data_IF_224667058870
#
_entry.id   IF_224667058870
#
_cell.length_a   1.000
_cell.length_b   1.000
_cell.length_c   1.000
_cell.angle_alpha   90.00
_cell.angle_beta   90.00
_cell.angle_gamma   90.00
#
_symmetry.space_group_name_H-M   'P 1'
#
loop_
_entity.id
_entity.type
_entity.pdbx_description
1 polymer ?
#
# COMPACT_ATOMS: atom_id res chain seq x y z
N UNK A 1 -27.05 -21.06 -15.44
CA UNK A 1 -26.18 -20.52 -15.97
C UNK A 1 -24.53 -21.36 -15.87
N UNK A 2 -23.63 -20.97 -16.03
CA UNK A 2 -22.36 -21.40 -15.78
C UNK A 2 -21.62 -20.63 -14.66
N UNK A 3 -21.34 -20.87 -13.47
CA UNK A 3 -20.25 -20.05 -13.00
C UNK A 3 -21.18 -18.49 -12.10
N UNK A 4 -22.28 -18.59 -11.75
CA UNK A 4 -23.07 -17.20 -11.01
C UNK A 4 -22.15 -16.67 -10.36
N UNK A 5 -21.40 -17.22 -9.41
CA UNK A 5 -20.31 -16.19 -8.81
C UNK A 5 -19.10 -15.10 -9.07
N UNK A 6 -18.74 -16.19 -10.64
CA UNK A 6 -17.99 -15.32 -11.21
C UNK A 6 -18.19 -14.33 -11.77
N UNK A 7 -19.88 -14.36 -12.53
CA UNK A 7 -20.39 -13.57 -12.92
C UNK A 7 -20.66 -12.07 -12.03
N UNK A 8 -21.04 -12.20 -11.07
CA UNK A 8 -20.71 -11.15 -9.61
C UNK A 8 -19.34 -10.73 -9.61
N UNK A 9 -18.29 -11.73 -8.95
CA UNK A 9 -17.20 -11.11 -9.31
C UNK A 9 -16.85 -10.04 -10.28
N UNK A 10 -17.09 -10.31 -11.35
CA UNK A 10 -17.10 -9.60 -12.62
C UNK A 10 -17.64 -7.76 -12.45
N UNK A 11 -18.68 -8.07 -11.99
CA UNK A 11 -19.34 -7.09 -11.96
C UNK A 11 -18.93 -5.97 -11.06
N UNK A 12 -18.79 -7.09 -9.45
CA UNK A 12 -17.76 -6.32 -8.76
C UNK A 12 -16.36 -5.43 -9.11
N UNK A 13 -16.06 -6.01 -10.10
CA UNK A 13 -14.62 -5.62 -10.08
C UNK A 13 -15.12 -4.32 -11.30
N UNK A 14 -15.80 -4.63 -12.51
CA UNK A 14 -16.24 -3.71 -13.05
C UNK A 14 -16.53 -1.93 -12.28
N UNK A 15 -17.40 -2.30 -12.14
CA UNK A 15 -18.12 -1.15 -10.48
C UNK A 15 -17.04 -0.61 -10.39
N UNK A 16 -16.00 -1.28 -9.35
CA UNK A 16 -14.84 -0.71 -8.65
C UNK A 16 -14.12 -0.03 -9.25
N UNK A 17 -13.71 -0.48 -10.73
CA UNK A 17 -13.23 -0.23 -11.57
C UNK A 17 -13.44 1.49 -11.81
N UNK A 18 -14.33 1.44 -12.04
CA UNK A 18 -15.28 2.64 -12.39
C UNK A 18 -15.60 3.65 -11.59
N UNK A 19 -15.50 3.29 -10.41
CA UNK A 19 -15.48 3.87 -9.11
C UNK A 19 -14.15 5.02 -8.96
N UNK A 20 -12.80 3.60 -9.02
CA UNK A 20 -11.32 4.32 -9.33
C UNK A 20 -11.32 5.62 -10.28
N UNK A 21 -12.09 5.04 -11.01
CA UNK A 21 -11.43 6.21 -12.50
C UNK A 21 -12.64 7.87 -11.87
N UNK A 22 -13.29 7.82 -11.09
CA UNK A 22 -13.46 8.53 -10.37
C UNK A 22 -13.19 9.10 -8.75
N UNK A 23 -12.45 8.36 -8.12
CA UNK A 23 -11.97 8.42 -7.17
C UNK A 23 -11.22 10.02 -6.90
N UNK A 24 -11.88 10.90 -5.93
CA UNK A 24 -11.47 12.13 -5.52
C UNK A 24 -10.55 11.94 -3.78
N UNK A 25 -9.38 12.10 -3.26
CA UNK A 25 -9.12 11.92 -2.05
C UNK A 25 -9.90 13.32 -1.20
N UNK A 26 -10.40 12.52 -0.54
CA UNK A 26 -11.00 13.31 0.71
C UNK A 26 -10.82 14.49 1.24
N UNK A 27 -9.45 14.42 1.14
CA UNK A 27 -8.96 15.86 1.57
C UNK A 27 -8.99 17.19 0.99
N UNK A 28 -9.63 18.23 1.09
CA UNK A 28 -9.59 19.44 0.25
C UNK A 28 -8.93 19.84 0.09
N UNK A 29 -8.17 20.47 -1.43
CA UNK A 29 -7.15 21.21 -1.83
C UNK A 29 -7.05 22.13 -0.82
N UNK A 30 -5.62 22.42 -0.43
CA UNK A 30 -5.52 23.99 0.39
C UNK A 30 -5.91 24.44 -0.87
N UNK A 31 -6.16 25.65 0.03
CA UNK A 31 -6.41 27.11 -0.87
C UNK A 31 -5.40 27.75 -1.61
N UNK A 32 -5.22 27.47 -2.74
CA UNK A 32 -4.10 28.34 -2.99
C UNK A 32 -3.96 30.20 -3.31
N UNK A 33 -3.20 30.30 -2.31
CA UNK A 33 -3.07 31.80 -1.92
C UNK A 33 -2.55 32.70 -3.19
N UNK A 34 -1.35 32.37 -4.16
CA UNK A 34 -1.32 33.16 -5.03
C UNK A 34 -2.06 32.53 -6.65
N UNK A 35 -2.88 33.37 -7.15
CA UNK A 35 -3.59 33.51 -8.01
C UNK A 35 -2.88 33.80 -9.48
N UNK A 36 -1.18 34.25 -9.61
CA UNK A 36 -0.61 34.59 -10.44
C UNK A 36 -0.28 32.70 -11.21
N UNK A 37 -0.35 32.04 -11.00
CA UNK A 37 -0.39 30.01 -11.58
C UNK A 37 -2.06 30.19 -11.78
N UNK A 38 -2.47 30.97 -11.75
CA UNK A 38 -4.13 30.39 -12.34
C UNK A 38 -4.18 30.39 -14.46
N UNK A 39 -2.51 30.52 -14.70
CA UNK A 39 -3.03 30.85 -16.00
C UNK A 39 -3.13 29.69 -17.37
N UNK A 40 -2.84 28.55 -17.12
CA UNK A 40 -2.97 27.36 -17.63
C UNK A 40 -3.67 26.07 -17.09
N UNK A 41 -4.95 25.93 -17.45
CA UNK A 41 -5.71 24.53 -16.73
C UNK A 41 -5.64 23.68 -17.33
N UNK A 42 -4.35 23.17 -18.03
CA UNK A 42 -4.00 22.36 -18.62
C UNK A 42 -2.97 21.64 -17.94
N UNK A 43 -1.87 22.74 -17.23
CA UNK A 43 -0.47 21.78 -16.23
C UNK A 43 -0.79 22.78 -14.65
N UNK A 44 -2.02 23.23 -14.53
CA UNK A 44 -1.52 23.69 -12.68
C UNK A 44 -2.41 22.66 -12.26
N UNK A 45 -3.08 21.59 -12.48
CA UNK A 45 -3.72 20.39 -11.90
C UNK A 45 -2.96 19.53 -11.89
N UNK A 46 -1.78 19.39 -12.19
CA UNK A 46 -0.85 17.74 -11.62
C UNK A 46 -0.97 17.66 -10.34
N UNK A 47 -0.15 18.38 -9.20
CA UNK A 47 -0.19 17.86 -8.22
C UNK A 47 -1.15 17.73 -7.23
N UNK A 48 -2.48 18.44 -8.13
CA UNK A 48 -3.82 18.31 -7.41
C UNK A 48 -4.77 17.22 -7.86
N UNK A 49 -4.33 16.52 -9.15
CA UNK A 49 -4.98 15.23 -9.86
C UNK A 49 -4.99 14.03 -8.62
N UNK A 50 -6.02 13.39 -8.70
CA UNK A 50 -6.42 12.02 -7.96
C UNK A 50 -5.50 11.54 -7.70
N UNK A 51 -4.97 11.56 -9.22
CA UNK A 51 -3.86 10.26 -10.02
C UNK A 51 -2.51 10.57 -9.35
N UNK A 52 -2.74 11.47 -8.56
CA UNK A 52 -1.12 11.24 -7.88
C UNK A 52 -0.74 10.27 -6.46
N UNK A 53 -1.62 9.60 -5.96
CA UNK A 53 -1.26 9.09 -4.91
C UNK A 53 -0.84 7.96 -5.83
N UNK A 54 0.86 7.59 -5.24
CA UNK A 54 1.78 6.73 -5.48
C UNK A 54 0.71 5.28 -5.72
N UNK A 55 0.79 4.71 -6.57
CA UNK A 55 0.48 3.55 -6.95
C UNK A 55 -1.22 3.02 -6.80
N UNK A 56 -1.67 4.24 -7.25
CA UNK A 56 -3.45 4.02 -7.22
C UNK A 56 -3.91 3.67 -8.68
N UNK A 57 -2.54 3.76 -9.80
CA UNK A 57 -2.70 3.34 -11.09
C UNK A 57 -2.11 2.53 -10.76
N UNK A 58 -1.65 1.81 -10.37
CA UNK A 58 -1.14 -0.02 -10.64
C UNK A 58 -2.67 -0.88 -9.88
N UNK A 59 -3.14 0.09 -8.83
CA UNK A 59 -4.37 -0.46 -8.61
C UNK A 59 -5.41 -0.57 -9.82
N UNK A 60 -5.68 0.48 -10.31
CA UNK A 60 -6.55 0.66 -11.63
C UNK A 60 -6.18 -0.73 -12.51
N UNK A 61 -4.70 -0.48 -12.81
CA UNK A 61 -3.73 -1.49 -14.01
C UNK A 61 -4.52 -2.91 -13.46
N UNK A 62 -4.22 -3.30 -12.11
CA UNK A 62 -4.41 -4.57 -11.60
C UNK A 62 -5.56 -4.84 -11.76
N UNK A 63 -6.88 -4.30 -11.51
CA UNK A 63 -7.99 -4.45 -11.30
C UNK A 63 -8.49 -4.70 -12.92
N UNK A 64 -8.28 -3.73 -13.96
CA UNK A 64 -8.04 -4.44 -15.44
C UNK A 64 -7.39 -5.48 -16.18
N UNK A 65 -6.89 -5.86 -15.17
CA UNK A 65 -5.85 -7.15 -15.73
C UNK A 65 -7.16 -7.93 -15.43
N UNK A 66 -7.47 -8.19 -14.03
CA UNK A 66 -8.63 -9.47 -13.92
C UNK A 66 -9.99 -9.08 -14.58
N UNK A 67 -10.50 -7.84 -14.63
CA UNK A 67 -11.77 -7.48 -15.80
C UNK A 67 -11.31 -8.85 -16.96
N UNK A 68 -10.05 -8.15 -17.52
CA UNK A 68 -10.31 -8.26 -19.02
C UNK A 68 -9.76 -10.21 -18.88
N UNK A 69 -9.04 -10.66 -17.70
CA UNK A 69 -8.83 -12.04 -17.41
C UNK A 69 -10.00 -13.26 -17.39
N UNK A 70 -11.01 -12.56 -17.00
CA UNK A 70 -12.27 -12.90 -16.68
C UNK A 70 -13.22 -12.67 -18.15
N UNK A 71 -13.07 -11.79 -18.67
CA UNK A 71 -13.25 -11.23 -20.21
C UNK A 71 -12.73 -12.26 -21.26
N UNK A 72 -11.52 -13.09 -20.95
CA UNK A 72 -10.74 -13.37 -22.26
C UNK A 72 -10.28 -14.60 -22.31
N UNK A 73 -10.98 -15.63 -21.45
CA UNK A 73 -11.16 -17.09 -21.46
C UNK A 73 -11.54 -17.79 -22.55
N UNK A 74 -11.82 -17.96 -24.00
CA UNK A 74 -13.03 -18.64 -24.95
C UNK A 74 -12.23 -18.43 -26.29
N UNK A 75 -11.10 -19.37 -26.61
CA UNK A 75 -10.79 -20.03 -27.91
C UNK A 75 -9.83 -19.99 -28.45
N UNK A 76 -9.50 -21.45 -28.18
CA UNK A 76 -8.13 -22.03 -28.83
C UNK A 76 -7.38 -21.69 -29.80
N UNK A 77 -6.82 -20.97 -30.33
CA UNK A 77 -5.30 -20.65 -30.86
C UNK A 77 -5.35 -19.58 -31.70
N UNK A 78 -3.68 -18.95 -32.12
CA UNK A 78 -4.12 -17.93 -32.70
C UNK A 78 -4.23 -17.62 -33.73
N UNK A 79 -4.65 -16.31 -34.24
CA UNK A 79 -4.35 -15.13 -34.49
C UNK A 79 -5.13 -14.30 -34.22
N UNK A 80 -5.38 -13.23 -33.27
CA UNK A 80 -6.02 -12.22 -33.30
C UNK A 80 -7.29 -11.78 -32.86
N UNK A 81 -7.81 -12.65 -31.76
CA UNK A 81 -9.20 -12.34 -31.90
C UNK A 81 -9.78 -13.01 -30.44
N UNK A 82 -10.76 -12.31 -29.68
CA UNK A 82 -10.87 -12.51 -28.06
C UNK A 82 -11.82 -12.98 -27.90
N UNK A 83 -12.52 -13.81 -27.35
CA UNK A 83 -13.30 -14.00 -26.53
C UNK A 83 -13.78 -14.29 -25.27
N UNK A 84 -14.81 -14.67 -24.42
CA UNK A 84 -14.39 -14.89 -22.66
C UNK A 84 -14.49 -15.82 -22.14
N UNK A 85 -13.85 -15.97 -20.79
CA UNK A 85 -14.53 -17.36 -20.32
C UNK A 85 -15.81 -17.77 -20.32
N UNK A 86 -16.98 -16.50 -19.75
CA UNK A 86 -17.93 -16.23 -19.35
C UNK A 86 -18.79 -16.44 -20.08
N UNK A 87 -18.15 -16.73 -21.40
CA UNK A 87 -18.88 -16.55 -22.88
C UNK A 87 -19.07 -17.78 -23.65
N UNK A 88 -18.05 -18.78 -22.60
CA UNK A 88 -17.55 -20.19 -23.29
C UNK A 88 -18.44 -21.24 -22.82
N UNK A 89 -19.79 -21.84 -23.27
CA UNK A 89 -19.97 -23.03 -22.54
C UNK A 89 -19.61 -24.00 -22.49
N UNK A 90 -18.44 -24.20 -22.32
CA UNK A 90 -17.14 -25.04 -22.02
C UNK A 90 -16.63 -24.82 -20.77
N UNK A 91 -16.75 -23.46 -20.47
CA UNK A 91 -16.42 -22.79 -19.41
C UNK A 91 -16.90 -23.66 -17.79
N UNK A 92 -17.80 -24.68 -17.70
CA UNK A 92 -18.15 -25.41 -16.88
C UNK A 92 -17.41 -26.20 -16.67
N UNK A 93 -16.72 -26.74 -17.23
CA UNK A 93 -15.59 -28.08 -16.92
C UNK A 93 -14.10 -27.37 -17.07
N UNK A 94 -14.23 -25.94 -17.14
CA UNK A 94 -12.15 -25.40 -17.19
C UNK A 94 -12.09 -25.74 -15.81
N UNK A 95 -10.70 -25.63 -15.22
CA UNK A 95 -10.42 -25.52 -13.95
C UNK A 95 -10.26 -23.84 -13.70
N UNK A 96 -10.21 -23.31 -12.41
CA UNK A 96 -10.14 -22.05 -11.76
C UNK A 96 -9.77 -21.44 -12.45
N UNK A 97 -10.19 -20.20 -12.73
CA UNK A 97 -9.46 -18.87 -13.31
C UNK A 97 -8.91 -18.66 -12.43
N UNK A 98 -6.93 -18.45 -12.33
CA UNK A 98 -6.59 -17.34 -11.73
C UNK A 98 -6.37 -16.30 -11.61
N UNK A 99 -7.15 -15.61 -10.16
CA UNK A 99 -7.43 -14.08 -10.10
C UNK A 99 -7.11 -13.23 -8.69
N UNK A 100 -6.89 -12.32 -8.82
CA UNK A 100 -6.51 -11.65 -7.35
C UNK A 100 -7.35 -10.77 -6.97
N UNK A 101 -8.73 -10.82 -8.04
CA UNK A 101 -10.01 -10.25 -7.05
C UNK A 101 -10.22 -9.98 -5.81
N UNK A 102 -10.02 -10.90 -4.80
CA UNK A 102 -10.69 -10.84 -3.87
C UNK A 102 -9.63 -10.01 -2.76
N UNK A 103 -8.53 -9.78 -3.14
CA UNK A 103 -7.44 -9.35 -2.68
C UNK A 103 -7.26 -7.67 -3.24
N UNK A 104 -7.74 -7.69 -4.41
CA UNK A 104 -8.13 -5.94 -5.13
C UNK A 104 -9.14 -5.61 -4.65
N UNK A 105 -10.17 -6.23 -4.42
CA UNK A 105 -11.49 -5.72 -4.02
C UNK A 105 -11.22 -5.54 -2.43
N UNK A 106 -10.59 -5.84 -1.76
CA UNK A 106 -10.30 -5.79 -0.30
C UNK A 106 -8.98 -4.34 -0.24
N UNK A 107 -8.14 -4.25 -0.79
CA UNK A 107 -7.28 -2.90 -0.75
C UNK A 107 -8.54 -1.73 -1.00
N UNK A 108 -9.68 -2.10 -2.23
CA UNK A 108 -10.31 -0.89 -2.55
C UNK A 108 -11.32 -0.86 -1.92
N UNK A 109 -11.84 -1.76 -0.60
CA UNK A 109 -12.45 -1.27 0.01
C UNK A 109 -12.43 -0.86 1.12
N UNK A 110 -10.45 -0.90 1.65
CA UNK A 110 -9.71 -0.42 2.26
C UNK A 110 -9.35 0.85 2.03
N UNK A 111 -8.94 1.40 0.30
CA UNK A 111 -8.77 2.66 0.21
C UNK A 111 -9.90 3.39 0.61
N UNK A 112 -11.55 3.44 0.13
CA UNK A 112 -12.46 3.61 1.14
C UNK A 112 -13.21 4.33 2.23
N UNK A 113 -12.64 3.08 3.22
CA UNK A 113 -12.62 3.46 4.74
C UNK A 113 -11.57 3.67 5.56
N UNK A 114 -10.43 3.90 4.88
CA UNK A 114 -9.08 4.41 5.73
C UNK A 114 -9.12 5.99 5.92
N UNK A 115 -8.60 6.13 6.85
CA UNK A 115 -8.67 7.53 7.46
C UNK A 115 -7.91 8.56 6.87
N UNK A 116 -8.42 9.78 6.36
CA UNK A 116 -7.56 10.73 4.94
C UNK A 116 -6.57 11.07 6.29
N UNK A 117 -5.56 11.57 5.42
CA UNK A 117 -5.31 11.41 3.73
C UNK A 117 -4.85 9.97 3.71
N UNK A 118 -4.92 9.15 2.25
CA UNK A 118 -4.73 8.67 1.67
C UNK A 118 -3.31 8.74 1.11
N UNK A 119 -2.08 8.53 1.66
CA UNK A 119 -1.05 8.80 1.03
C UNK A 119 -0.25 7.77 0.13
N UNK A 120 -0.30 6.87 0.08
CA UNK A 120 0.01 5.78 -1.06
C UNK A 120 -0.72 4.58 -1.24
N UNK A 121 -1.05 3.47 -1.99
CA UNK A 121 -1.23 2.25 -2.45
C UNK A 121 0.21 1.61 -2.89
N UNK A 122 0.10 0.23 -2.44
CA UNK A 122 1.03 -0.69 -2.94
C UNK A 122 2.29 -0.42 -2.91
N UNK A 123 3.06 0.27 -1.72
CA UNK A 123 4.29 0.84 -1.43
C UNK A 123 5.05 0.14 -0.87
N UNK A 124 6.71 -0.41 -1.04
CA UNK A 124 7.24 -1.17 -0.55
C UNK A 124 8.27 -0.29 0.43
N UNK A 125 8.62 -1.00 1.72
CA UNK A 125 9.19 0.07 2.41
C UNK A 125 10.30 -0.73 2.68
N UNK A 126 11.92 -0.21 2.89
CA UNK A 126 12.92 -0.96 3.17
C UNK A 126 12.79 -1.55 4.75
N UNK A 127 13.33 -2.41 5.34
CA UNK A 127 13.52 -2.66 6.62
C UNK A 127 14.76 -2.05 7.22
N UNK A 128 15.63 -1.54 6.53
CA UNK A 128 16.96 -0.46 7.03
C UNK A 128 17.16 0.21 5.81
N UNK A 129 17.09 1.71 6.35
CA UNK A 129 17.46 2.97 4.89
C UNK A 129 18.53 3.19 5.06
N UNK A 130 19.53 2.68 6.14
CA UNK A 130 20.74 3.30 5.88
C UNK A 130 21.49 2.38 5.57
N UNK A 131 21.59 1.62 5.04
CA UNK A 131 21.86 0.20 3.87
C UNK A 131 22.00 1.28 2.68
N UNK A 132 22.71 1.97 2.16
CA UNK A 132 22.83 2.42 0.68
C UNK A 132 24.24 0.92 0.00
N UNK A 133 22.89 0.49 -0.89
CA UNK A 133 23.65 -0.27 -1.42
C UNK A 133 25.29 0.43 -2.76
N UNK A 134 25.76 -0.65 -2.06
CA UNK A 134 26.79 -0.98 -3.13
C UNK A 134 25.86 -1.67 -4.70
N UNK A 135 26.83 -1.51 -5.57
CA UNK A 135 26.01 -1.71 -7.18
C UNK A 135 26.69 -3.22 -7.33
N UNK A 136 25.76 -3.84 -6.96
CA UNK A 136 25.46 -5.80 -7.47
C UNK A 136 24.67 -6.58 -6.16
N UNK A 137 24.67 -5.88 -4.81
CA UNK A 137 23.97 -6.66 -3.82
C UNK A 137 22.61 -6.72 -4.15
N UNK A 138 22.06 -8.25 -3.35
CA UNK A 138 21.04 -8.71 -3.38
C UNK A 138 19.67 -7.62 -2.54
N UNK A 139 18.73 -7.30 -3.84
CA UNK A 139 17.85 -6.29 -3.01
C UNK A 139 17.36 -6.15 -1.41
N UNK A 140 17.72 -5.04 -0.69
CA UNK A 140 17.74 -5.17 0.54
C UNK A 140 15.97 -5.49 0.93
N UNK A 141 15.92 -6.22 1.94
CA UNK A 141 14.81 -6.85 2.42
C UNK A 141 13.75 -5.68 2.29
N UNK A 142 12.59 -5.67 2.21
CA UNK A 142 11.43 -4.66 1.92
C UNK A 142 10.17 -5.54 2.56
N UNK A 143 9.08 -4.57 2.92
CA UNK A 143 7.76 -4.91 3.71
C UNK A 143 7.07 -4.20 2.55
N UNK A 144 6.31 -4.95 2.14
CA UNK A 144 5.12 -4.54 1.48
C UNK A 144 3.63 -3.92 2.29
N UNK A 145 3.44 -2.79 2.03
CA UNK A 145 2.22 -2.49 2.67
C UNK A 145 1.05 -1.66 1.72
N UNK A 146 0.17 -2.41 1.88
CA UNK A 146 -0.74 -1.97 1.26
C UNK A 146 -1.45 -0.71 0.25
N UNK A 147 -2.00 -0.15 1.55
CA UNK A 147 -2.28 1.12 1.78
C UNK A 147 -2.15 1.90 2.95
N UNK A 148 -0.94 2.72 2.75
CA UNK A 148 -0.40 4.21 3.48
C UNK A 148 -1.64 5.36 4.06
N UNK A 149 -1.77 5.70 4.91
CA UNK A 149 -2.49 6.44 5.57
C UNK A 149 -2.64 7.14 6.70
N UNK A 150 -3.10 8.57 6.91
CA UNK A 150 -3.08 9.29 8.02
C UNK A 150 -1.29 10.13 7.94
N UNK A 151 -0.66 10.50 6.66
CA UNK A 151 0.41 10.92 6.88
C UNK A 151 1.15 10.46 6.80
N UNK A 152 1.60 8.52 6.74
CA UNK A 152 1.89 7.92 6.73
C UNK A 152 2.36 6.95 8.17
N UNK A 153 1.54 7.88 9.21
CA UNK A 153 1.56 6.94 10.55
C UNK A 153 0.56 6.17 10.88
N UNK A 154 -0.28 5.70 9.59
CA UNK A 154 -0.64 3.96 9.85
C UNK A 154 -0.59 3.08 8.77
N UNK A 155 -0.25 1.89 8.38
CA UNK A 155 0.29 1.26 7.23
C UNK A 155 -0.88 0.05 7.69
N UNK A 156 -1.43 -0.23 6.45
CA UNK A 156 -2.42 -1.37 6.09
C UNK A 156 -2.17 -2.67 5.76
N UNK A 157 -1.67 -3.50 6.08
CA UNK A 157 -1.48 -4.51 4.98
C UNK A 157 -2.82 -5.85 5.02
N UNK A 158 -3.16 -6.11 3.98
CA UNK A 158 -3.74 -6.53 3.43
C UNK A 158 -3.50 -8.53 3.16
N UNK A 159 -4.21 -9.14 3.76
CA UNK A 159 -4.11 -10.79 2.85
C UNK A 159 -5.14 -11.33 2.98
N UNK A 160 -5.01 -12.39 2.21
CA UNK A 160 -6.26 -13.42 1.95
C UNK A 160 -6.00 -15.02 1.95
N UNK A 161 -5.09 -15.26 2.67
CA UNK A 161 -4.81 -16.25 3.39
C UNK A 161 -6.05 -17.10 3.79
N UNK A 162 -6.33 -18.32 3.71
CA UNK A 162 -7.04 -19.20 4.33
C UNK A 162 -6.64 -20.42 4.99
N UNK A 163 -7.24 -20.23 5.97
CA UNK A 163 -7.14 -21.69 7.53
C UNK A 163 -6.49 -22.80 6.61
N UNK A 164 -6.94 -23.06 5.16
CA UNK A 164 -6.83 -24.42 4.59
C UNK A 164 -4.98 -23.79 4.05
N UNK A 165 -4.47 -23.05 3.69
CA UNK A 165 -3.17 -22.64 3.67
C UNK A 165 -2.74 -22.83 4.52
N UNK A 166 -2.44 -21.87 5.63
CA UNK A 166 -2.25 -21.92 7.16
C UNK A 166 -2.03 -23.36 7.68
N UNK A 167 -2.79 -24.17 7.39
CA UNK A 167 -2.91 -25.42 7.76
C UNK A 167 -1.76 -26.30 7.01
N UNK A 168 -1.90 -25.95 5.62
CA UNK A 168 -0.45 -26.70 4.39
C UNK A 168 0.56 -26.11 5.06
N UNK A 169 0.55 -24.83 5.53
CA UNK A 169 2.65 -24.59 6.87
C UNK A 169 2.67 -25.39 7.51
N UNK A 170 1.37 -25.43 8.50
CA UNK A 170 1.65 -26.12 9.79
C UNK A 170 2.17 -27.45 9.24
N UNK A 171 1.72 -28.09 8.48
CA UNK A 171 1.89 -29.71 8.32
C UNK A 171 3.33 -29.80 7.60
N UNK A 172 3.77 -28.96 6.79
CA UNK A 172 5.18 -28.99 6.05
C UNK A 172 5.98 -28.28 7.63
N UNK A 173 5.57 -27.88 7.97
CA UNK A 173 6.52 -27.91 9.73
C UNK A 173 6.55 -29.12 10.29
N UNK A 174 5.69 -29.46 10.54
CA UNK A 174 5.61 -30.41 11.78
C UNK A 174 6.16 -31.92 10.43
N UNK A 175 5.95 -31.82 9.68
CA UNK A 175 6.60 -33.09 8.71
C UNK A 175 8.27 -33.01 9.18
N UNK A 176 9.25 -31.64 8.83
CA UNK A 176 10.20 -31.26 9.26
C UNK A 176 10.87 -31.89 10.71
N UNK A 177 9.76 -31.88 11.59
CA UNK A 177 10.22 -32.47 13.19
C UNK A 177 10.18 -34.03 12.91
N UNK A 178 9.18 -34.58 12.41
CA UNK A 178 9.64 -36.06 12.33
C UNK A 178 10.49 -37.14 11.75
N UNK A 179 11.01 -36.22 10.72
CA UNK A 179 12.59 -36.41 10.05
C UNK A 179 13.43 -36.74 10.95
N UNK A 180 13.74 -35.69 11.93
CA UNK A 180 14.99 -35.74 12.75
C UNK A 180 15.60 -36.60 13.17
N UNK A 181 14.80 -38.10 13.42
CA UNK A 181 14.93 -38.86 14.95
C UNK A 181 15.87 -40.09 14.23
N UNK A 182 15.83 -40.14 12.61
CA UNK A 182 16.99 -40.97 12.94
C UNK A 182 18.47 -40.76 11.76
N UNK A 183 18.98 -41.07 12.34
CA UNK A 183 20.56 -41.21 11.72
C UNK A 183 21.69 -39.89 11.81
N UNK A 184 22.49 -39.71 12.66
CA UNK A 184 23.79 -40.20 12.76
C UNK A 184 24.83 -38.78 13.27
N UNK A 185 25.71 -38.96 13.99
CA UNK A 185 26.60 -38.33 14.54
C UNK A 185 28.13 -37.74 13.43
N UNK A 186 27.59 -36.88 13.18
CA UNK A 186 28.31 -36.10 12.21
C UNK A 186 28.23 -34.60 12.95
N UNK A 187 29.71 -34.26 12.94
CA UNK A 187 29.74 -33.04 13.70
C UNK A 187 30.04 -31.71 12.33
N UNK A 188 29.53 -31.90 10.97
CA UNK A 188 29.21 -30.56 10.29
C UNK A 188 28.07 -30.51 9.86
N UNK A 189 27.11 -30.23 10.79
CA UNK A 189 25.93 -29.94 11.06
C UNK A 189 25.46 -28.79 9.83
N UNK A 190 25.08 -29.46 8.40
CA UNK A 190 24.28 -28.81 7.88
C UNK A 190 23.14 -27.86 8.40
N UNK A 191 22.63 -26.57 8.17
CA UNK A 191 21.59 -25.98 8.16
C UNK A 191 20.53 -26.49 8.57
N UNK A 192 19.91 -26.69 9.35
CA UNK A 192 18.57 -27.62 9.37
C UNK A 192 17.35 -26.53 9.08
N UNK A 193 16.60 -27.38 7.70
CA UNK A 193 15.53 -26.35 7.04
C UNK A 193 14.49 -26.87 7.80
N UNK A 194 14.33 -27.19 9.66
CA UNK A 194 13.54 -27.51 10.07
C UNK A 194 13.18 -25.97 10.92
N UNK A 195 12.32 -25.61 11.42
CA UNK A 195 11.74 -24.46 12.19
C UNK A 195 12.42 -24.57 13.18
N UNK A 196 12.79 -23.76 14.22
CA UNK A 196 13.16 -24.27 15.73
C UNK A 196 12.02 -23.60 16.51
N UNK A 197 11.08 -22.53 16.18
CA UNK A 197 9.98 -21.66 16.83
C UNK A 197 8.72 -22.16 15.66
N UNK A 198 7.76 -21.51 16.70
CA UNK A 198 6.33 -21.41 15.71
C UNK A 198 6.18 -20.16 14.82
N UNK A 199 6.66 -20.53 13.51
CA UNK A 199 6.87 -19.20 12.98
C UNK A 199 6.22 -19.75 11.20
N UNK A 200 4.97 -18.74 10.82
CA UNK A 200 4.63 -19.00 9.54
C UNK A 200 4.28 -17.55 8.67
N UNK A 201 4.54 -17.73 7.33
CA UNK A 201 4.32 -16.52 6.78
C UNK A 201 3.62 -15.02 7.09
N UNK A 202 2.63 -15.65 7.59
CA UNK A 202 1.80 -14.47 8.48
C UNK A 202 2.36 -13.90 9.36
N UNK A 203 2.74 -14.77 10.53
CA UNK A 203 4.31 -13.86 11.23
C UNK A 203 5.21 -13.30 10.72
N UNK A 204 6.20 -14.13 9.96
CA UNK A 204 7.12 -13.33 9.02
C UNK A 204 6.68 -11.79 8.59
N UNK A 205 5.28 -12.03 8.16
CA UNK A 205 5.15 -10.51 7.44
C UNK A 205 4.73 -9.59 8.35
N UNK A 206 4.32 -9.94 9.77
CA UNK A 206 4.14 -8.98 10.31
C UNK A 206 5.61 -8.58 11.32
N UNK A 207 6.36 -9.55 11.63
CA UNK A 207 7.51 -9.31 12.07
C UNK A 207 8.27 -8.28 10.94
N UNK A 208 8.48 -8.42 9.41
CA UNK A 208 9.24 -7.51 8.62
C UNK A 208 8.08 -6.34 8.43
N UNK A 209 6.93 -5.74 8.50
CA UNK A 209 6.13 -4.70 8.96
C UNK A 209 6.72 -4.43 10.35
N UNK A 210 6.57 -4.60 11.13
CA UNK A 210 6.90 -3.93 12.44
C UNK A 210 8.36 -3.29 12.76
N UNK A 211 8.85 -4.49 11.66
CA UNK A 211 10.52 -3.75 11.61
C UNK A 211 10.69 -2.67 10.43
N UNK A 212 10.25 -2.68 10.03
CA UNK A 212 10.06 -1.36 8.47
C UNK A 212 9.03 -0.57 9.15
N UNK A 213 8.26 -0.73 9.90
CA UNK A 213 7.71 0.66 10.57
C UNK A 213 8.96 1.49 11.60
N UNK A 214 9.34 0.46 12.66
CA UNK A 214 10.71 1.02 13.04
C UNK A 214 11.30 1.62 12.64
N UNK A 215 12.05 1.55 11.49
CA UNK A 215 13.06 1.50 10.78
C UNK A 215 12.93 3.12 10.41
N UNK A 216 11.71 3.05 10.38
CA UNK A 216 11.08 4.48 8.95
C UNK A 216 9.89 5.47 10.07
N UNK A 217 10.12 5.88 10.27
CA UNK A 217 9.42 7.19 11.62
C UNK A 217 8.87 8.20 10.71
N UNK A 218 7.53 8.32 11.40
CA UNK A 218 7.25 9.91 9.94
C UNK A 218 7.02 10.78 11.50
N UNK A 219 7.56 12.16 10.80
CA UNK A 219 7.20 13.90 11.35
C UNK A 219 5.64 13.69 12.04
N UNK A 220 5.60 13.83 13.40
CA UNK A 220 4.52 14.22 14.27
C UNK A 220 4.90 15.71 14.76
N UNK A 221 3.66 16.18 15.14
CA UNK A 221 3.57 17.43 16.60
C UNK A 221 4.95 17.17 17.61
N UNK A 222 4.79 16.04 17.80
CA UNK A 222 5.21 15.74 19.11
C UNK A 222 6.56 14.45 19.10
N UNK A 223 7.53 14.65 17.67
CA UNK A 223 7.82 14.30 17.42
C UNK A 223 8.17 13.02 16.27
N UNK A 224 9.60 12.13 16.17
CA UNK A 224 9.14 11.09 15.25
C UNK A 224 8.37 9.92 15.96
N UNK A 225 7.43 9.50 15.33
CA UNK A 225 6.14 8.84 15.44
C UNK A 225 6.61 6.95 14.95
N UNK A 226 6.94 6.11 14.99
CA UNK A 226 6.57 4.56 14.35
C UNK A 226 5.21 4.35 14.01
N UNK A 227 4.86 4.03 12.84
CA UNK A 227 3.47 4.37 12.61
C UNK A 227 3.10 2.93 12.86
N UNK A 228 1.69 2.68 12.96
CA UNK A 228 0.92 1.81 13.41
C UNK A 228 0.45 0.89 12.74
N UNK A 229 1.23 -0.32 12.67
CA UNK A 229 1.05 -1.64 11.76
C UNK A 229 -0.68 -2.22 11.98
N UNK A 230 -1.49 -2.17 10.71
CA UNK A 230 -2.63 -2.96 11.01
C UNK A 230 -2.88 -3.58 10.04
N UNK A 231 -3.08 -5.62 9.97
CA UNK A 231 -3.12 -6.37 9.33
C UNK A 231 -4.42 -6.62 9.24
N UNK A 232 -4.95 -6.90 7.78
CA UNK A 232 -6.10 -7.46 7.71
C UNK A 232 -6.09 -8.79 7.04
N UNK A 233 -6.65 -9.50 7.95
CA UNK A 233 -7.21 -10.80 7.03
C UNK A 233 -8.37 -11.42 6.86
N UNK A 234 -8.85 -11.20 5.61
CA UNK A 234 -9.70 -11.08 4.83
C UNK A 234 -10.63 -12.90 4.77
N UNK A 235 -9.68 -13.39 4.56
CA UNK A 235 -10.29 -15.14 5.02
C UNK A 235 -9.37 -15.94 5.71
N UNK A 236 -8.87 -15.40 6.72
CA UNK A 236 -8.35 -16.01 7.99
C UNK A 236 -9.76 -16.05 9.12
N UNK A 237 -10.31 -17.58 9.72
CA UNK A 237 -11.13 -17.47 10.30
C UNK A 237 -10.58 -18.21 12.08
N UNK A 238 -9.96 -17.57 13.14
CA UNK A 238 -9.37 -18.26 14.59
C UNK A 238 -10.37 -18.42 15.22
N UNK A 239 -11.62 -18.68 14.66
CA UNK A 239 -12.59 -19.36 15.49
C UNK A 239 -13.08 -20.90 16.10
N UNK A 240 -12.68 -21.25 17.59
CA UNK A 240 -12.43 -22.41 17.69
C UNK A 240 -13.39 -23.76 16.78
N UNK A 241 -14.80 -23.01 16.68
CA UNK A 241 -15.40 -23.83 15.35
C UNK A 241 -15.50 -23.58 14.57
N UNK A 242 -15.56 -24.42 13.51
CA UNK A 242 -15.61 -23.99 12.18
C UNK A 242 -17.03 -24.02 11.42
N UNK A 243 -17.74 -23.24 10.35
CA UNK A 243 -19.14 -23.45 9.87
C UNK A 243 -19.48 -24.64 9.99
N UNK A 244 -19.01 -25.45 9.85
CA UNK A 244 -19.40 -26.97 9.65
C UNK A 244 -19.45 -27.71 10.93
N UNK A 245 -19.11 -27.08 11.84
CA UNK A 245 -19.68 -27.23 13.50
C UNK A 245 -18.00 -28.36 13.59
N UNK A 246 -17.14 -28.29 12.92
CA UNK A 246 -15.81 -29.57 13.17
C UNK A 246 -14.74 -28.15 13.85
N UNK A 247 -14.10 -28.83 15.19
CA UNK A 247 -12.93 -28.14 15.47
C UNK A 247 -11.70 -27.56 14.78
N UNK A 248 -11.10 -26.20 14.75
CA UNK A 248 -10.55 -25.75 13.76
C UNK A 248 -9.22 -26.15 14.61
N UNK A 249 -7.94 -26.10 13.88
CA UNK A 249 -6.38 -26.00 14.59
C UNK A 249 -6.32 -24.54 15.57
N UNK A 250 -6.02 -24.88 16.45
CA UNK A 250 -5.83 -24.00 17.71
C UNK A 250 -4.20 -23.13 16.97
N UNK A 251 -3.59 -23.45 16.47
CA UNK A 251 -2.45 -22.41 15.78
C UNK A 251 -3.08 -21.37 15.47
N UNK A 252 -4.35 -21.83 14.63
CA UNK A 252 -4.57 -20.58 13.40
C UNK A 252 -4.87 -19.34 14.45
N UNK A 253 -5.81 -19.48 15.58
CA UNK A 253 -5.96 -18.30 16.41
C UNK A 253 -4.87 -18.10 17.69
N UNK A 254 -3.62 -19.08 17.43
CA UNK A 254 -2.15 -18.54 18.31
C UNK A 254 -1.64 -17.63 16.95
N UNK A 255 -1.72 -17.64 15.94
CA UNK A 255 -0.87 -17.10 14.79
C UNK A 255 -1.33 -15.62 14.99
N UNK A 256 -3.09 -15.44 15.07
CA UNK A 256 -3.83 -14.25 15.20
C UNK A 256 -2.84 -13.83 16.87
N UNK A 257 -2.87 -14.16 17.94
CA UNK A 257 -2.52 -13.81 18.79
C UNK A 257 -1.48 -13.24 18.76
N UNK A 258 -0.16 -14.18 18.49
CA UNK A 258 0.96 -13.59 18.22
C UNK A 258 1.20 -12.39 17.86
N UNK A 259 0.73 -12.44 16.12
CA UNK A 259 0.81 -11.07 15.72
C UNK A 259 0.42 -9.80 16.82
N UNK A 260 -0.52 -9.55 17.71
CA UNK A 260 -1.40 -8.81 18.34
C UNK A 260 -0.34 -8.89 19.79
N UNK A 261 0.77 -10.05 19.96
CA UNK A 261 1.40 -9.21 21.21
C UNK A 261 3.17 -8.79 20.28
N UNK A 262 3.14 -8.71 19.33
CA UNK A 262 4.04 -8.22 18.32
C UNK A 262 3.57 -6.79 18.66
N UNK A 263 2.68 -6.06 18.55
CA UNK A 263 2.06 -5.10 18.72
C UNK A 263 1.15 -4.52 16.98
N UNK A 264 0.88 -5.52 15.97
CA UNK A 264 -0.23 -5.68 14.59
C UNK A 264 -1.64 -5.73 15.37
N UNK A 265 -2.12 -4.53 14.82
CA UNK A 265 -3.65 -4.46 14.94
C UNK A 265 -4.18 -5.43 13.90
N UNK A 266 -4.98 -6.71 14.54
CA UNK A 266 -5.15 -7.48 13.38
C UNK A 266 -6.57 -7.59 13.39
N UNK A 267 -7.33 -6.94 11.86
CA UNK A 267 -8.50 -6.92 11.80
C UNK A 267 -9.05 -8.44 10.77
N UNK A 268 -9.84 -9.27 11.15
CA UNK A 268 -10.56 -10.24 10.87
C UNK A 268 -11.82 -9.95 10.04
N UNK A 269 -11.48 -11.07 8.71
CA UNK A 269 -12.64 -10.55 7.34
C UNK A 269 -12.92 -9.82 6.85
N UNK A 270 -13.33 -9.76 5.57
CA UNK A 270 -13.66 -8.42 4.90
C UNK A 270 -14.50 -7.19 5.84
N UNK A 271 -14.40 -5.67 5.10
CA UNK A 271 -15.58 -5.08 5.25
C UNK A 271 -17.12 -4.96 4.84
N UNK A 272 -17.76 -4.68 5.76
CA UNK A 272 -19.09 -4.96 5.79
C UNK A 272 -19.64 -4.40 4.83
N UNK A 273 -20.85 -4.68 3.66
CA UNK A 273 -20.95 -3.46 3.13
C UNK A 273 -21.40 -2.37 3.75
N UNK A 274 -21.70 -2.33 4.69
CA UNK A 274 -22.49 -0.89 5.57
C UNK A 274 -21.50 -0.10 6.21
N UNK A 275 -20.38 -0.62 5.94
CA UNK A 275 -18.88 0.12 6.79
C UNK A 275 -18.13 1.00 5.11
N UNK A 276 -18.50 0.91 4.38
CA UNK A 276 -18.12 0.96 3.07
C UNK A 276 -19.01 2.23 2.26
N UNK A 277 -18.37 3.82 2.86
CA UNK A 277 -18.49 4.44 1.98
C UNK A 277 -19.21 4.66 1.16
N UNK A 278 -20.82 5.03 0.16
CA UNK A 278 -21.32 4.61 -0.61
C UNK A 278 -20.48 5.98 -2.04
N UNK A 279 -19.22 6.28 -2.58
CA UNK A 279 -18.90 6.98 -3.19
C UNK A 279 -20.25 7.87 -4.19
N UNK A 280 -20.09 9.10 -3.73
CA UNK A 280 -21.48 9.68 -4.29
C UNK A 280 -20.40 10.46 -5.22
N UNK A 281 -21.05 10.44 -6.49
CA UNK A 281 -20.46 11.23 -7.64
C UNK A 281 -20.55 12.41 -7.49
N UNK A 282 -21.41 13.35 -6.70
CA UNK A 282 -21.46 15.02 -6.48
C UNK A 282 -21.99 15.32 -5.56
N UNK A 283 -21.86 14.65 -4.35
CA UNK A 283 -22.10 14.93 -3.20
C UNK A 283 -20.62 16.64 -3.11
N UNK A 284 -20.80 17.60 -3.01
CA UNK A 284 -19.68 18.64 -2.38
C UNK A 284 -19.34 17.89 -0.63
N UNK A 285 -17.79 17.76 -0.89
CA UNK A 285 -17.37 17.77 -0.58
C UNK A 285 -17.40 18.03 1.10
N UNK A 286 -18.04 17.36 2.43
CA UNK A 286 -17.66 17.39 3.47
C UNK A 286 -18.04 18.89 4.16
N UNK A 287 -18.47 18.88 5.21
CA UNK A 287 -18.54 19.96 5.97
C UNK A 287 -17.11 20.99 5.68
N UNK A 288 -17.34 22.41 5.38
CA UNK A 288 -16.54 22.94 5.14
C UNK A 288 -15.33 22.85 6.01
N UNK A 289 -14.33 22.19 5.95
CA UNK A 289 -13.03 22.11 6.69
C UNK A 289 -12.35 23.36 6.86
N UNK A 290 -12.39 23.82 8.12
CA UNK A 290 -12.09 25.57 8.62
C UNK A 290 -10.87 25.44 8.95
N UNK A 291 -10.05 25.67 7.47
CA UNK A 291 -8.85 25.61 7.54
C UNK A 291 -7.97 27.06 8.46
N UNK A 292 -6.96 26.29 9.24
CA UNK A 292 -6.87 27.48 10.47
C UNK A 292 -5.59 27.57 9.98
N UNK A 293 -4.88 28.54 9.49
CA UNK A 293 -3.51 28.83 9.27
C UNK A 293 -2.66 28.55 10.79
N UNK A 294 -1.60 27.58 9.99
CA UNK A 294 -1.01 26.90 10.84
C UNK A 294 0.17 28.18 10.89
N UNK A 295 0.87 27.84 12.43
CA UNK A 295 2.60 28.62 12.48
C UNK A 295 3.25 28.04 12.08
N UNK A 296 3.58 26.87 11.98
CA UNK A 296 4.19 25.82 11.52
C UNK A 296 4.51 25.80 9.91
N UNK A 297 5.32 26.41 9.38
CA UNK A 297 5.47 27.06 8.19
C UNK A 297 6.61 25.85 7.38
N UNK A 298 6.22 24.64 6.29
CA UNK A 298 7.50 23.88 5.60
C UNK A 298 8.05 25.25 4.78
N UNK A 299 9.06 25.28 5.56
CA UNK A 299 9.56 26.23 3.96
C UNK A 299 10.77 25.70 3.43
N UNK A 300 10.32 25.29 1.76
CA UNK A 300 11.22 24.91 1.08
C UNK A 300 12.56 25.67 0.87
N UNK A 301 13.84 25.45 1.06
CA UNK A 301 15.08 25.92 1.35
C UNK A 301 15.66 26.70 0.14
N UNK A 302 15.05 27.06 -0.83
CA UNK A 302 15.33 27.72 -2.02
C UNK A 302 14.47 28.74 -1.79
N UNK A 303 13.09 28.89 -1.34
CA UNK A 303 11.93 29.61 -0.72
C UNK A 303 12.60 30.29 0.57
N UNK A 304 12.96 30.32 1.31
CA UNK A 304 13.70 30.91 2.61
C UNK A 304 14.86 31.44 1.91
N UNK A 305 15.83 30.78 0.79
CA UNK A 305 16.61 32.08 0.83
C UNK A 305 16.23 32.46 -0.50
N UNK A 306 15.09 32.79 -0.97
CA UNK A 306 14.85 33.86 -2.15
C UNK A 306 14.10 34.81 -0.98
N UNK A 307 13.27 34.51 0.25
CA UNK A 307 13.02 34.96 1.25
C UNK A 307 13.93 36.08 1.99
N UNK A 308 15.23 35.71 2.12
CA UNK A 308 15.94 36.52 2.78
C UNK A 308 17.23 36.92 2.46
N UNK A 309 17.39 36.76 0.58
CA UNK A 309 18.29 37.07 -0.15
C UNK A 309 18.19 38.68 -0.59
N UNK A 310 19.36 39.20 -1.01
CA UNK A 310 18.95 40.36 -1.12
C UNK A 310 18.86 40.57 -2.91
N UNK A 311 18.79 39.65 -3.60
CA UNK A 311 18.74 39.71 -4.72
C UNK A 311 17.49 39.85 -5.50
N UNK A 312 16.50 38.73 -4.45
CA UNK A 312 14.78 38.89 -4.50
C UNK A 312 14.26 40.46 -4.02
N UNK A 313 14.93 41.13 -3.47
CA UNK A 313 14.36 42.23 -2.70
C UNK A 313 14.93 43.48 -3.32
N UNK A 314 16.12 43.67 -3.81
CA UNK A 314 17.05 44.47 -4.23
C UNK A 314 16.36 45.08 -5.41
N UNK A 315 16.17 46.47 -5.40
CA UNK A 315 15.66 47.05 -7.05
C UNK A 315 16.94 46.05 -8.03
N UNK A 316 16.59 46.04 -9.40
CA UNK A 316 17.45 45.50 -10.45
C UNK A 316 18.80 46.61 -10.66
N UNK A 317 19.91 46.27 -10.93
CA UNK A 317 21.13 46.77 -10.93
C UNK A 317 20.83 48.17 -12.16
N UNK A 318 21.39 48.95 -11.85
CA UNK A 318 21.60 50.30 -12.70
C UNK A 318 22.39 50.35 -13.73
N UNK A 319 23.19 49.34 -13.60
CA UNK A 319 24.67 48.95 -14.45
C UNK A 319 25.37 47.69 -14.06
N UNK A 320 26.05 47.07 -15.49
CA UNK A 320 26.58 46.27 -15.48
C UNK A 320 27.91 45.77 -14.07
N UNK A 321 28.64 47.26 -13.85
CA UNK A 321 29.18 47.43 -12.87
C UNK A 321 28.92 46.74 -11.40
N UNK A 322 27.77 47.56 -11.50
CA UNK A 322 26.83 47.11 -10.02
C UNK A 322 26.26 45.55 -9.73
N UNK A 323 25.78 45.31 -11.13
CA UNK A 323 25.45 43.78 -11.17
C UNK A 323 26.77 42.85 -10.63
N UNK A 324 28.22 43.14 -11.21
CA UNK A 324 29.34 42.62 -10.99
C UNK A 324 29.29 42.57 -9.44
N UNK A 325 29.49 43.86 -8.91
CA UNK A 325 29.86 43.77 -7.21
C UNK A 325 28.57 43.55 -6.78
N UNK A 326 27.64 43.44 -6.93
CA UNK A 326 26.55 43.02 -6.01
C UNK A 326 26.69 41.43 -6.35
N UNK A 327 27.52 40.42 -7.24
CA UNK A 327 27.61 39.53 -7.30
C UNK A 327 28.43 38.76 -6.72
N UNK A 328 29.48 39.73 -6.36
CA UNK A 328 31.45 39.43 -6.15
C UNK A 328 31.21 39.50 -4.47
N UNK A 329 31.01 38.64 -3.38
CA UNK A 329 30.82 39.02 -2.00
C UNK A 329 32.59 39.84 -2.08
N UNK A 330 32.41 40.80 -0.77
CA UNK A 330 32.93 41.96 -0.56
C UNK A 330 34.33 40.60 0.36
N UNK A 331 35.91 41.21 -0.01
CA UNK A 331 37.27 40.57 0.52
C UNK A 331 36.79 39.73 1.62
N UNK A 332 36.24 41.10 2.45
CA UNK A 332 36.55 40.60 3.81
C UNK A 332 35.24 39.44 4.02
N UNK A 333 34.47 39.19 3.50
CA UNK A 333 33.39 37.61 3.68
C UNK A 333 34.41 36.03 2.99
N UNK A 334 35.51 36.93 1.82
CA UNK A 334 35.80 35.69 1.14
C UNK A 334 36.98 35.24 2.62
N UNK A 335 37.56 35.80 3.11
CA UNK A 335 38.42 35.63 4.17
C UNK A 335 38.08 34.80 5.49
N UNK A 336 36.84 34.40 5.58
CA UNK A 336 36.35 33.86 6.86
C UNK A 336 35.99 32.40 6.18
#
# INVERSE_FOLDING_TARGET
>A
MAHPELRILLEKLRSTYDSLLNFKPLVPSPPILDSSVAADPAEDGQWLQPENIPGLKKLREALKVDIDTLHKAGAARPSHSVACFLADPACARAPPVSIHAPYLLAVYDELLCAPAPVVAVFKFVQLDPAERRERGEKRAPTAKVDVVVANGRRWIRINTIKNAGLLAEFREMDSYLTDSESDSDDPERRPSLAPTEFDNSILQMGRALVDAARANPVDSVDGLQVPRVTMRLTRLDPAPLRADGAPNDPRIARTVQCLRDMGVEVELGERRECEIPVPRPHAPSAAPVCLVPTRQINLDLSVLVALVSDLTHAPPPASAEEATARFLPPQRYRDW
#
